data_IF_250697799304
#
_entry.id   IF_250697799304
#
_cell.length_a   1.000
_cell.length_b   1.000
_cell.length_c   1.000
_cell.angle_alpha   90.00
_cell.angle_beta   90.00
_cell.angle_gamma   90.00
#
_symmetry.space_group_name_H-M   'P 1'
#
loop_
_entity.id
_entity.type
_entity.pdbx_description
1 polymer ?
#
# COMPACT_ATOMS: atom_id res chain seq x y z
N UNK A 1 -4.47 28.72 -9.84
CA UNK A 1 -5.29 27.88 -9.41
C UNK A 1 -4.80 27.23 -8.32
N UNK A 2 -5.58 26.92 -6.89
CA UNK A 2 -4.94 26.44 -6.24
C UNK A 2 -4.65 24.49 -6.52
N UNK A 3 -3.41 23.98 -6.64
CA UNK A 3 -3.24 23.07 -7.20
C UNK A 3 -3.84 21.81 -6.06
N UNK A 4 -4.95 21.23 -6.14
CA UNK A 4 -5.49 20.23 -4.82
C UNK A 4 -4.66 18.93 -5.35
N UNK A 5 -3.64 18.73 -4.58
CA UNK A 5 -2.62 17.53 -4.29
C UNK A 5 -3.85 16.29 -3.92
N UNK A 6 -4.39 15.45 -5.21
CA UNK A 6 -4.35 14.63 -5.11
C UNK A 6 -3.98 13.53 -4.55
N UNK A 7 -4.81 13.10 -3.06
CA UNK A 7 -3.97 11.78 -1.80
C UNK A 7 -4.61 10.34 -2.76
N UNK A 8 -4.31 9.94 -3.80
CA UNK A 8 -4.74 8.60 -4.01
C UNK A 8 -4.79 7.97 -3.01
N UNK A 9 -6.16 7.48 -2.12
CA UNK A 9 -6.32 6.27 -1.19
C UNK A 9 -6.81 4.86 -1.84
N UNK A 10 -6.00 4.45 -1.94
CA UNK A 10 -5.99 3.18 -2.71
C UNK A 10 -7.46 2.18 -2.68
N UNK A 11 -8.20 1.99 -1.19
CA UNK A 11 -9.07 2.01 -0.81
C UNK A 11 -10.52 2.81 -0.19
N UNK A 12 -11.47 2.78 -1.04
CA UNK A 12 -12.74 3.73 -0.54
C UNK A 12 -13.13 3.29 0.66
N UNK A 13 -13.37 4.44 1.33
CA UNK A 13 -13.76 4.05 2.81
C UNK A 13 -15.34 4.52 2.47
N UNK A 14 -15.76 3.88 3.79
CA UNK A 14 -17.20 3.80 4.06
C UNK A 14 -17.88 5.30 3.00
N UNK A 15 -17.30 6.52 3.70
CA UNK A 15 -18.05 8.14 3.13
C UNK A 15 -18.08 8.34 1.65
N UNK A 16 -16.55 7.60 0.95
CA UNK A 16 -16.16 8.07 -0.35
C UNK A 16 -17.30 6.88 -1.24
N UNK A 17 -17.24 5.73 -0.86
CA UNK A 17 -18.50 4.95 -0.85
C UNK A 17 -19.89 5.02 -1.13
N UNK A 18 -20.17 5.98 0.22
CA UNK A 18 -21.76 6.54 0.02
C UNK A 18 -21.86 7.93 -1.15
N UNK A 19 -20.57 8.58 -1.33
CA UNK A 19 -20.49 9.44 -2.79
C UNK A 19 -20.50 9.02 -3.73
N UNK A 20 -20.21 7.90 -3.86
CA UNK A 20 -19.91 7.21 -5.16
C UNK A 20 -21.32 6.31 -5.24
N UNK A 21 -22.13 6.17 -4.46
CA UNK A 21 -23.73 5.29 -4.71
C UNK A 21 -24.48 6.89 -4.87
N UNK A 22 -23.97 7.69 -4.59
CA UNK A 22 -24.76 9.28 -4.90
C UNK A 22 -24.81 9.17 -6.39
N UNK A 23 -23.53 9.03 -6.84
CA UNK A 23 -23.39 9.75 -8.42
C UNK A 23 -23.79 8.37 -9.39
N UNK A 24 -23.39 7.10 -8.25
CA UNK A 24 -23.86 5.83 -9.83
C UNK A 24 -24.87 5.04 -9.00
N UNK A 25 -26.08 5.10 -8.45
CA UNK A 25 -26.84 4.46 -7.87
C UNK A 25 -26.79 3.32 -8.36
N UNK A 26 -27.25 2.46 -9.68
CA UNK A 26 -27.04 1.44 -11.00
C UNK A 26 -26.14 0.73 -10.14
N UNK A 27 -24.79 1.27 -10.16
CA UNK A 27 -23.46 0.68 -9.94
C UNK A 27 -23.16 -0.19 -8.93
N UNK A 28 -24.83 0.15 -7.83
CA UNK A 28 -25.22 -0.74 -6.82
C UNK A 28 -25.85 -2.01 -6.67
N UNK A 29 -25.73 -2.79 -6.57
CA UNK A 29 -26.37 -4.32 -6.20
C UNK A 29 -26.10 -4.61 -4.61
N UNK A 30 -27.21 -4.59 -4.07
CA UNK A 30 -27.60 -5.29 -2.37
C UNK A 30 -26.25 -4.80 -1.66
N UNK A 31 -25.67 -4.00 -1.73
CA UNK A 31 -24.90 -3.09 -1.12
C UNK A 31 -23.68 -2.96 -1.52
N UNK A 32 -23.22 -3.59 -2.69
CA UNK A 32 -21.81 -3.87 -3.34
C UNK A 32 -21.59 -3.27 -4.75
N UNK A 33 -20.56 -2.94 -5.00
CA UNK A 33 -20.75 -2.77 -6.61
C UNK A 33 -20.96 -4.24 -7.50
N UNK A 34 -21.49 -3.29 -8.74
CA UNK A 34 -22.22 -4.46 -9.51
C UNK A 34 -20.93 -4.02 -11.18
N UNK A 35 -20.07 -4.79 -10.61
CA UNK A 35 -18.71 -4.57 -11.80
C UNK A 35 -19.42 -4.05 -13.12
N UNK A 36 -20.26 -5.17 -13.67
CA UNK A 36 -20.92 -5.13 -14.91
C UNK A 36 -22.38 -3.94 -15.25
N UNK A 37 -22.87 -3.26 -14.48
CA UNK A 37 -23.50 -2.00 -14.94
C UNK A 37 -22.36 -1.03 -14.29
N UNK A 38 -21.23 -1.25 -13.75
CA UNK A 38 -20.43 -0.12 -13.39
C UNK A 38 -19.61 0.31 -14.72
N UNK A 39 -19.34 -0.75 -15.08
CA UNK A 39 -19.09 -0.58 -16.54
C UNK A 39 -19.53 -0.18 -17.42
N UNK A 40 -20.72 -0.75 -17.98
CA UNK A 40 -22.18 -0.36 -18.66
C UNK A 40 -22.09 1.27 -18.29
N UNK A 41 -22.17 1.78 -16.98
CA UNK A 41 -22.43 2.80 -16.89
C UNK A 41 -21.34 4.03 -17.17
N UNK A 42 -19.99 3.44 -17.03
CA UNK A 42 -18.79 4.31 -17.14
C UNK A 42 -18.65 4.61 -18.93
N UNK A 43 -18.91 3.23 -19.42
CA UNK A 43 -19.26 3.51 -21.30
C UNK A 43 -18.20 3.69 -21.79
N UNK A 44 -17.84 5.05 -23.12
CA UNK A 44 -16.68 5.14 -23.48
C UNK A 44 -15.30 5.97 -22.62
N UNK A 45 -15.90 5.88 -21.46
CA UNK A 45 -14.74 6.72 -20.07
C UNK A 45 -14.23 5.39 -19.91
N UNK A 46 -14.55 4.28 -20.09
CA UNK A 46 -13.27 3.21 -19.92
C UNK A 46 -12.33 2.63 -20.67
N UNK A 47 -10.91 3.23 -20.38
CA UNK A 47 -10.01 2.39 -20.77
C UNK A 47 -10.55 0.97 -20.84
N UNK A 48 -10.12 0.43 -22.13
CA UNK A 48 -10.36 -0.85 -22.55
C UNK A 48 -8.80 -1.25 -22.32
N UNK A 49 -8.80 -2.28 -21.44
CA UNK A 49 -7.00 -3.39 -21.52
C UNK A 49 -6.96 -4.07 -22.42
N UNK A 50 -6.72 -2.76 -23.63
CA UNK A 50 -6.91 -3.82 -25.38
C UNK A 50 -4.60 -4.57 -24.58
N UNK A 51 -4.30 -5.15 -25.17
CA UNK A 51 -3.12 -5.74 -25.16
C UNK A 51 -1.92 -4.97 -25.40
N UNK A 52 -2.78 -3.71 -26.18
CA UNK A 52 -1.68 -2.44 -26.88
C UNK A 52 -1.56 -1.26 -25.86
N UNK A 53 -2.74 -1.17 -24.86
CA UNK A 53 -2.83 0.14 -24.00
C UNK A 53 -1.47 -0.55 -23.14
N UNK A 54 -0.48 0.31 -23.18
CA UNK A 54 0.60 0.50 -22.44
C UNK A 54 -0.01 1.63 -21.46
N UNK A 55 -0.33 0.85 -20.15
CA UNK A 55 -0.46 1.97 -19.50
C UNK A 55 1.20 2.24 -18.61
N UNK A 56 1.38 3.36 -18.74
CA UNK A 56 2.44 3.96 -18.36
C UNK A 56 2.42 3.78 -17.01
N UNK A 57 3.76 2.93 -16.41
CA UNK A 57 3.34 2.61 -14.75
C UNK A 57 4.27 1.54 -14.46
N UNK A 58 5.26 1.92 -13.27
CA UNK A 58 6.24 0.90 -13.07
C UNK A 58 5.50 0.08 -12.43
N UNK A 59 6.29 -1.25 -13.48
CA UNK A 59 5.16 -2.81 -12.73
C UNK A 59 6.79 -3.76 -12.19
N UNK A 60 6.41 -4.37 -11.37
CA UNK A 60 7.83 -5.17 -10.38
C UNK A 60 7.12 -6.23 -10.15
N UNK A 61 7.81 -7.80 -10.15
CA UNK A 61 7.45 -8.60 -9.29
C UNK A 61 6.88 -8.45 -7.89
N UNK A 62 6.04 -8.75 -7.30
CA UNK A 62 5.48 -8.60 -5.96
C UNK A 62 4.84 -7.15 -5.61
N UNK A 63 4.62 -6.41 -6.35
CA UNK A 63 3.83 -5.30 -6.10
C UNK A 63 2.77 -5.27 -5.73
N UNK A 64 1.72 -6.34 -6.14
CA UNK A 64 0.46 -6.45 -5.71
C UNK A 64 0.99 -6.95 -4.00
N UNK A 65 1.81 -7.88 -3.70
CA UNK A 65 1.90 -8.05 -2.38
C UNK A 65 2.12 -6.92 -1.52
N UNK A 66 3.20 -6.26 -1.97
CA UNK A 66 3.39 -5.26 -1.25
C UNK A 66 2.58 -4.12 -0.61
N UNK A 67 1.59 -3.58 -1.92
CA UNK A 67 0.30 -3.41 -1.17
C UNK A 67 -0.64 -4.10 -0.69
N UNK A 68 -0.79 -5.38 -0.76
CA UNK A 68 -1.63 -5.85 0.44
C UNK A 68 -1.02 -5.75 1.91
N UNK A 69 0.35 -6.29 2.05
CA UNK A 69 1.11 -5.92 3.24
C UNK A 69 1.23 -4.70 4.10
N UNK A 70 1.23 -3.39 3.20
CA UNK A 70 0.77 -1.96 3.83
C UNK A 70 -0.11 -1.73 4.05
N UNK A 71 -1.94 -2.71 3.91
CA UNK A 71 -2.99 -2.11 4.40
C UNK A 71 -3.31 -3.10 5.26
N UNK A 72 -2.57 -4.19 5.58
CA UNK A 72 -2.79 -5.41 6.63
C UNK A 72 -2.85 -4.41 7.90
N UNK A 73 -3.56 -4.55 9.08
CA UNK A 73 -3.31 -4.07 10.09
C UNK A 73 -2.51 -4.33 11.27
N UNK A 74 -1.56 -3.31 12.00
CA UNK A 74 -0.61 -4.52 12.94
C UNK A 74 -1.01 -5.16 13.64
N UNK A 75 -0.49 -5.88 13.51
CA UNK A 75 -0.46 -7.09 15.08
C UNK A 75 0.28 -6.51 15.81
N UNK A 76 0.81 -5.54 16.68
CA UNK A 76 1.68 -5.50 17.63
C UNK A 76 0.87 -4.06 18.61
N UNK A 77 1.05 -3.55 19.29
CA UNK A 77 0.89 -2.64 20.16
C UNK A 77 2.21 -1.61 20.53
N UNK A 78 2.25 -0.87 20.72
CA UNK A 78 3.56 0.03 21.60
C UNK A 78 3.92 -0.05 23.61
N UNK A 79 4.45 -0.61 23.36
CA UNK A 79 5.22 -0.65 24.81
C UNK A 79 5.52 0.85 25.77
N UNK A 80 4.79 1.78 26.52
CA UNK A 80 6.19 2.59 27.16
C UNK A 80 7.48 1.87 27.90
N UNK A 81 8.43 2.65 27.68
CA UNK A 81 9.55 1.90 27.64
C UNK A 81 10.26 3.40 28.86
N UNK A 82 9.73 3.31 30.31
CA UNK A 82 9.94 4.08 31.17
C UNK A 82 11.09 3.94 31.70
N UNK A 83 11.78 5.07 31.98
CA UNK A 83 13.05 5.77 32.28
C UNK A 83 14.57 5.34 31.10
N UNK A 84 14.21 4.65 29.89
CA UNK A 84 15.01 5.04 29.12
C UNK A 84 15.10 6.27 28.37
N UNK A 85 14.60 7.14 28.43
CA UNK A 85 14.49 8.23 27.76
C UNK A 85 14.76 9.28 28.30
N UNK A 86 15.39 10.34 27.58
CA UNK A 86 16.18 12.07 28.33
C UNK A 86 15.08 12.66 28.11
N UNK A 87 15.17 12.98 29.87
CA UNK A 87 14.04 14.11 30.18
C UNK A 87 12.82 14.09 29.76
N UNK A 88 12.37 12.72 29.94
CA UNK A 88 11.29 12.10 29.62
C UNK A 88 9.59 12.96 30.32
N UNK A 89 9.77 13.75 31.04
CA UNK A 89 8.75 14.45 31.90
C UNK A 89 8.64 15.69 31.05
N UNK A 90 9.87 16.47 30.47
CA UNK A 90 9.65 17.63 29.46
C UNK A 90 9.76 17.90 27.63
N UNK A 91 10.06 16.66 27.77
CA UNK A 91 10.38 16.10 26.38
C UNK A 91 9.13 15.99 25.41
N UNK A 92 9.45 16.55 23.95
CA UNK A 92 8.27 16.36 23.20
C UNK A 92 8.58 15.00 22.44
N UNK A 93 9.67 14.69 21.97
CA UNK A 93 10.31 14.20 20.88
C UNK A 93 10.06 12.36 21.48
N UNK A 94 9.55 11.58 20.78
CA UNK A 94 9.64 10.46 20.93
C UNK A 94 10.51 9.40 19.97
N UNK A 95 11.37 8.34 20.76
CA UNK A 95 11.94 7.27 20.11
C UNK A 95 10.76 6.21 20.14
N UNK A 96 11.21 5.22 19.11
CA UNK A 96 10.16 4.04 18.74
C UNK A 96 11.33 3.03 17.85
N UNK A 97 11.43 1.73 19.24
CA UNK A 97 11.66 0.67 19.01
C UNK A 97 11.32 -0.09 18.10
N UNK A 98 11.42 -0.75 17.22
CA UNK A 98 10.51 -1.94 16.44
C UNK A 98 10.57 -1.64 14.73
N UNK A 99 10.24 -3.04 14.07
CA UNK A 99 9.93 -3.12 12.09
C UNK A 99 9.06 -2.11 12.16
N UNK A 100 9.98 -1.01 11.08
CA UNK A 100 9.42 0.11 10.76
C UNK A 100 7.77 0.21 10.09
N UNK A 101 7.73 -0.90 9.42
CA UNK A 101 6.30 -0.54 8.26
C UNK A 101 5.10 -1.10 9.77
N UNK A 102 5.68 -1.64 10.72
CA UNK A 102 4.63 -1.84 11.81
C UNK A 102 4.21 -0.70 12.46
N UNK A 103 5.62 -0.37 13.10
CA UNK A 103 5.47 0.92 13.99
C UNK A 103 4.77 2.15 13.18
N UNK A 104 4.96 2.60 11.77
CA UNK A 104 4.28 3.40 10.96
C UNK A 104 2.65 3.24 10.43
N UNK A 105 2.14 2.05 10.73
CA UNK A 105 0.71 1.78 10.55
C UNK A 105 0.45 1.50 12.04
N UNK A 106 0.89 1.59 13.01
CA UNK A 106 0.01 2.12 14.67
C UNK A 106 0.24 3.51 14.79
N UNK A 107 1.57 4.24 14.26
CA UNK A 107 0.92 6.36 14.05
C UNK A 107 0.12 6.75 13.05
N UNK A 108 -0.34 5.82 12.04
CA UNK A 108 -1.50 6.11 11.45
C UNK A 108 -2.59 6.86 11.99
N UNK A 109 -2.87 6.26 12.33
CA UNK A 109 -4.43 7.04 13.26
C UNK A 109 -4.05 8.14 14.08
N UNK A 110 -2.69 8.31 14.75
CA UNK A 110 -2.59 9.59 15.19
C UNK A 110 -1.92 10.40 14.58
N UNK A 111 -0.83 9.91 13.87
CA UNK A 111 -0.45 11.51 13.34
C UNK A 111 -0.69 11.20 11.41
N UNK A 112 -1.41 10.83 10.99
CA UNK A 112 -1.95 10.74 9.91
C UNK A 112 -2.40 12.41 9.56
N UNK A 113 -1.35 12.93 8.46
CA UNK A 113 -1.79 14.20 8.26
C UNK A 113 -1.23 15.28 8.94
N UNK A 114 -0.13 14.76 10.16
CA UNK A 114 0.20 16.12 11.27
C UNK A 114 1.84 16.06 10.79
N UNK A 115 2.21 15.00 9.96
CA UNK A 115 4.23 15.09 10.03
C UNK A 115 3.98 16.41 8.66
N UNK A 116 5.03 17.28 9.17
CA UNK A 116 5.70 18.08 8.00
C UNK A 116 6.92 17.88 6.97
N UNK A 117 7.79 16.95 7.97
CA UNK A 117 9.06 17.02 7.45
C UNK A 117 9.46 14.95 7.21
N UNK A 118 9.35 14.14 6.73
CA UNK A 118 10.58 13.07 6.58
C UNK A 118 11.77 12.84 6.29
N UNK A 119 12.40 12.60 6.92
CA UNK A 119 14.10 12.38 6.65
C UNK A 119 14.52 10.84 6.48
N UNK A 120 14.78 10.12 5.78
CA UNK A 120 15.03 8.52 5.56
C UNK A 120 16.46 8.34 4.94
N UNK A 121 17.08 7.43 5.72
CA UNK A 121 18.44 7.30 4.84
C UNK A 121 18.23 5.58 4.49
N UNK A 122 17.15 5.50 3.51
CA UNK A 122 17.51 3.52 3.85
C UNK A 122 18.29 3.13 3.07
N UNK A 123 18.92 1.69 2.85
CA UNK A 123 20.08 1.16 2.20
C UNK A 123 19.86 1.23 0.93
N UNK A 124 21.31 1.53 0.52
CA UNK A 124 20.98 1.66 -1.23
C UNK A 124 21.05 0.67 -1.52
N UNK A 125 20.39 0.28 -2.62
CA UNK A 125 21.01 -1.17 -3.59
C UNK A 125 22.37 -1.17 -4.19
N UNK A 126 23.26 -0.84 -4.00
CA UNK A 126 24.70 -0.45 -4.05
C UNK A 126 25.56 -2.11 -4.66
N UNK A 127 25.06 -3.73 -4.26
CA UNK A 127 25.40 -4.52 -4.52
C UNK A 127 26.08 -5.70 -3.48
N UNK A 128 26.56 -4.77 -2.30
CA UNK A 128 26.77 -5.05 -1.31
C UNK A 128 26.14 -5.34 0.22
N UNK A 129 25.11 -4.56 -0.03
CA UNK A 129 24.16 -4.07 1.24
C UNK A 129 22.86 -4.62 1.38
N UNK A 130 22.53 -5.41 0.52
CA UNK A 130 20.61 -5.75 0.35
C UNK A 130 20.76 -6.85 1.00
N UNK A 131 20.01 -7.16 2.06
CA UNK A 131 18.93 -7.97 3.01
C UNK A 131 17.90 -8.17 2.51
N UNK A 132 17.60 -8.16 1.59
CA UNK A 132 16.43 -8.65 0.59
C UNK A 132 16.99 -9.38 0.09
N UNK A 133 16.76 -10.72 -0.11
CA UNK A 133 16.99 -12.36 -0.88
C UNK A 133 16.83 -12.06 -2.32
N UNK A 134 17.55 -11.26 -2.93
CA UNK A 134 17.47 -10.58 -4.28
C UNK A 134 17.34 -11.88 -5.80
N UNK A 135 17.98 -13.39 -5.12
CA UNK A 135 17.38 -14.66 -5.80
C UNK A 135 15.70 -15.17 -5.68
N UNK A 136 15.03 -13.90 -6.64
CA UNK A 136 14.70 -14.86 -7.14
C UNK A 136 14.42 -15.74 -8.45
N UNK A 137 15.65 -16.19 -8.60
CA UNK A 137 16.27 -17.21 -9.10
C UNK A 137 14.96 -18.48 -9.09
N UNK A 138 14.05 -18.43 -9.10
CA UNK A 138 13.38 -20.09 -8.90
C UNK A 138 14.29 -20.84 -9.61
N UNK A 139 15.55 -21.85 -9.02
CA UNK A 139 16.30 -22.36 -9.99
C UNK A 139 15.42 -22.84 -11.05
N UNK A 140 15.98 -23.17 -11.85
CA UNK A 140 15.30 -23.53 -13.67
C UNK A 140 14.24 -24.83 -13.09
N UNK A 141 14.97 -25.54 -12.20
CA UNK A 141 14.50 -27.16 -11.44
C UNK A 141 13.24 -26.65 -10.90
N UNK A 142 12.87 -25.70 -9.85
CA UNK A 142 11.69 -25.04 -9.34
C UNK A 142 10.74 -24.60 -10.11
N UNK A 143 10.84 -24.14 -11.08
CA UNK A 143 10.30 -23.56 -12.09
C UNK A 143 9.43 -24.81 -13.19
N UNK A 144 10.16 -25.54 -12.98
CA UNK A 144 10.27 -26.63 -14.20
C UNK A 144 9.55 -27.64 -13.34
N UNK A 145 9.61 -27.95 -12.07
CA UNK A 145 8.61 -28.27 -11.60
C UNK A 145 6.89 -28.20 -11.38
N UNK A 146 6.58 -26.90 -10.91
CA UNK A 146 5.63 -26.12 -11.31
C UNK A 146 5.09 -26.41 -12.31
N UNK A 147 5.48 -26.18 -13.64
CA UNK A 147 4.97 -25.98 -14.99
C UNK A 147 4.80 -27.87 -15.10
N UNK A 148 5.23 -28.40 -14.94
CA UNK A 148 5.03 -30.15 -15.23
C UNK A 148 5.61 -30.42 -15.94
N UNK A 149 6.90 -29.44 -15.95
CA UNK A 149 7.79 -30.09 -17.22
C UNK A 149 9.02 -30.99 -16.79
N UNK A 150 9.26 -31.10 -15.66
CA UNK A 150 10.18 -32.50 -14.64
C UNK A 150 9.12 -33.74 -14.38
N UNK A 151 9.62 -34.86 -14.62
CA UNK A 151 8.77 -35.64 -14.19
C UNK A 151 9.65 -36.30 -13.01
#
# INVERSE_FOLDING_TARGET
MPHVRLKPTFTLDQARLDELKKVLPEAFADGRINWETLRAALGQQLEEEGENAEHFGLNWPGKRKARQIAFTPSTGTLVPAKGEGVNEDENKNIFIEGENLEVLKLLQKSYAGKIRVIYLDPPYNTGDDLIYNDNFADPLKDYLRYSGQLV
#
